data_IF_335330657618
#
_entry.id   IF_335330657618
#
_cell.length_a   1.000
_cell.length_b   1.000
_cell.length_c   1.000
_cell.angle_alpha   90.00
_cell.angle_beta   90.00
_cell.angle_gamma   90.00
#
_symmetry.space_group_name_H-M   'P 1'
#
loop_
_entity.id
_entity.type
_entity.pdbx_description
1 polymer ?
#
# COMPACT_ATOMS: atom_id res chain seq x y z
N UNK A 1 18.71 7.55 -16.96
CA UNK A 1 17.68 6.80 -16.90
C UNK A 1 16.59 6.42 -15.62
N UNK A 2 15.81 6.89 -14.53
CA UNK A 2 15.91 6.27 -13.65
C UNK A 2 14.86 5.19 -14.67
N UNK A 3 14.70 3.88 -14.18
CA UNK A 3 13.45 2.81 -14.97
C UNK A 3 12.00 3.20 -13.83
N UNK A 4 11.47 3.22 -14.45
CA UNK A 4 9.83 2.96 -13.37
C UNK A 4 9.58 1.49 -12.94
N UNK A 5 9.60 1.16 -11.59
CA UNK A 5 9.02 -0.16 -11.37
C UNK A 5 7.87 -0.54 -11.85
N UNK A 6 7.76 -1.49 -11.91
CA UNK A 6 6.42 -2.10 -12.17
C UNK A 6 5.17 -2.16 -10.76
N UNK A 7 4.24 -1.83 -10.78
CA UNK A 7 3.37 -2.17 -9.61
C UNK A 7 2.17 -3.59 -10.13
N UNK A 8 2.38 -4.75 -9.23
CA UNK A 8 2.06 -5.90 -9.10
C UNK A 8 1.10 -5.88 -7.82
N UNK A 9 -0.53 -5.72 -8.77
CA UNK A 9 -1.53 -5.71 -7.30
C UNK A 9 -1.73 -7.15 -6.91
N UNK A 10 -1.65 -7.99 -5.99
CA UNK A 10 -1.97 -9.36 -5.69
C UNK A 10 -3.23 -9.75 -4.78
N UNK A 11 -3.41 -10.82 -4.76
CA UNK A 11 -4.93 -10.87 -4.67
C UNK A 11 -6.09 -9.92 -5.21
N UNK A 12 -7.31 -9.22 -3.95
CA UNK A 12 -7.88 -7.98 -3.64
C UNK A 12 -7.61 -6.69 -3.76
N UNK A 13 -6.22 -6.54 -3.93
CA UNK A 13 -5.46 -5.43 -3.64
C UNK A 13 -5.90 -4.00 -4.48
N UNK A 14 -5.93 -4.22 -6.03
CA UNK A 14 -6.51 -3.48 -6.63
C UNK A 14 -8.05 -2.97 -6.93
N UNK A 15 -8.94 -4.63 -6.82
CA UNK A 15 -10.05 -4.10 -5.98
C UNK A 15 -10.24 -3.22 -4.95
N UNK A 16 -9.77 -3.89 -3.91
CA UNK A 16 -9.96 -3.02 -2.89
C UNK A 16 -8.79 -1.43 -2.71
N UNK A 17 -8.58 -1.17 -3.49
CA UNK A 17 -7.76 0.01 -3.77
C UNK A 17 -9.11 0.78 -4.28
N UNK A 18 -9.44 0.54 -5.82
CA UNK A 18 -10.25 0.93 -6.26
C UNK A 18 -11.49 1.29 -5.93
N UNK A 19 -11.66 0.68 -4.69
CA UNK A 19 -13.07 1.08 -4.18
C UNK A 19 -13.07 2.08 -2.77
N UNK A 20 -11.67 2.72 -2.52
CA UNK A 20 -11.06 4.00 -2.08
C UNK A 20 -12.31 5.06 -2.93
N UNK A 21 -13.09 5.99 -1.92
CA UNK A 21 -13.31 7.30 -1.90
C UNK A 21 -12.09 7.64 -3.13
N UNK A 22 -12.39 8.93 -4.16
CA UNK A 22 -11.93 9.50 -5.18
C UNK A 22 -10.25 10.22 -4.52
N UNK A 23 -10.62 11.17 -3.10
CA UNK A 23 -9.59 11.63 -2.73
C UNK A 23 -8.83 10.78 -2.06
N UNK A 24 -9.16 9.96 -1.70
CA UNK A 24 -8.15 8.45 -1.35
C UNK A 24 -7.18 8.13 -2.44
N UNK A 25 -8.09 7.63 -3.27
CA UNK A 25 -7.56 6.62 -4.36
C UNK A 25 -6.36 7.56 -5.34
N UNK A 26 -6.57 8.71 -5.56
CA UNK A 26 -5.85 9.48 -5.83
C UNK A 26 -4.60 9.71 -5.35
N UNK A 27 -4.44 9.80 -3.80
CA UNK A 27 -3.25 9.87 -2.86
C UNK A 27 -2.68 8.38 -2.97
N UNK A 28 -2.98 7.66 -2.79
CA UNK A 28 -2.34 6.29 -3.25
C UNK A 28 -2.08 6.21 -4.54
N UNK A 29 -2.93 6.41 -5.45
CA UNK A 29 -2.11 6.32 -7.13
C UNK A 29 -0.58 7.24 -6.87
N UNK A 30 -0.85 8.35 -6.02
CA UNK A 30 0.60 9.16 -6.41
C UNK A 30 1.48 8.55 -5.59
N UNK A 31 1.27 7.89 -4.15
CA UNK A 31 2.24 7.41 -3.20
C UNK A 31 3.18 6.07 -3.80
N UNK A 32 1.96 5.55 -4.78
CA UNK A 32 2.59 4.72 -5.41
C UNK A 32 3.13 4.49 -6.44
N UNK A 33 2.72 5.83 -7.20
CA UNK A 33 4.11 6.51 -8.27
C UNK A 33 5.22 7.22 -7.74
N UNK A 34 5.57 7.57 -6.43
CA UNK A 34 6.94 7.78 -5.86
C UNK A 34 7.35 6.36 -5.71
N UNK A 35 7.44 5.63 -5.68
CA UNK A 35 8.07 4.04 -5.34
C UNK A 35 8.23 3.36 -6.79
N UNK A 36 7.65 3.64 -7.78
CA UNK A 36 7.79 3.39 -8.94
C UNK A 36 9.18 4.05 -9.64
N UNK A 37 8.92 5.78 -9.01
CA UNK A 37 9.99 6.19 -9.36
C UNK A 37 11.69 6.01 -8.46
N UNK A 38 11.38 4.99 -7.42
CA UNK A 38 12.38 4.99 -6.47
C UNK A 38 12.38 5.61 -4.76
N UNK A 39 11.39 6.50 -5.09
CA UNK A 39 11.57 7.56 -3.78
C UNK A 39 10.26 7.10 -3.24
N UNK A 40 10.64 8.03 -1.42
CA UNK A 40 9.80 7.14 -0.70
C UNK A 40 8.86 7.88 -0.58
N UNK A 41 7.57 7.03 -0.59
CA UNK A 41 6.05 7.46 0.38
C UNK A 41 6.22 8.96 1.16
N UNK A 42 5.19 9.24 1.42
CA UNK A 42 5.16 10.81 2.17
C UNK A 42 4.95 10.06 3.72
N UNK A 43 4.05 9.33 4.06
CA UNK A 43 3.63 8.60 5.26
C UNK A 43 3.64 6.92 4.96
N UNK A 44 4.59 6.57 5.82
CA UNK A 44 5.12 5.13 5.47
C UNK A 44 5.59 4.77 6.39
N UNK A 45 6.13 3.34 7.10
CA UNK A 45 6.42 2.61 8.33
C UNK A 45 6.45 1.20 8.03
N UNK A 46 7.68 0.83 8.48
CA UNK A 46 8.10 -0.85 8.63
C UNK A 46 6.46 -1.46 9.10
N UNK A 47 6.35 -2.82 8.23
CA UNK A 47 4.91 -3.66 9.14
C UNK A 47 6.23 -4.91 9.49
N UNK A 48 6.52 -5.17 10.19
CA UNK A 48 7.04 -6.58 10.41
C UNK A 48 6.76 -7.64 10.82
N UNK A 49 5.45 -7.29 11.60
CA UNK A 49 4.30 -8.11 11.69
C UNK A 49 4.04 -9.25 10.59
N UNK A 50 3.69 -8.56 9.40
CA UNK A 50 3.25 -9.10 8.10
C UNK A 50 4.30 -9.67 7.60
N UNK A 51 5.37 -8.88 7.63
CA UNK A 51 6.82 -9.67 6.36
C UNK A 51 7.67 -9.32 6.78
N UNK A 52 9.08 -9.08 6.34
CA UNK A 52 10.64 -8.60 5.83
C UNK A 52 10.51 -8.29 5.08
N UNK A 53 10.52 -6.37 4.57
CA UNK A 53 10.62 -5.49 3.65
C UNK A 53 9.04 -4.88 3.29
N UNK A 54 8.39 -5.15 4.50
CA UNK A 54 6.71 -5.00 4.09
C UNK A 54 6.88 -4.07 4.71
N UNK A 55 6.03 -2.99 3.94
CA UNK A 55 5.75 -1.63 4.47
C UNK A 55 4.20 -0.67 4.14
N UNK A 56 4.06 -0.28 5.47
CA UNK A 56 2.31 0.67 4.79
C UNK A 56 2.20 1.74 4.46
N UNK A 57 1.91 2.33 3.84
CA UNK A 57 1.71 3.68 3.13
C UNK A 57 0.69 3.98 4.35
N UNK A 58 0.35 5.25 4.63
CA UNK A 58 -1.07 5.79 5.07
C UNK A 58 -1.29 7.06 4.88
N UNK A 59 -2.74 6.69 4.54
CA UNK A 59 -3.28 7.99 3.41
C UNK A 59 -4.43 8.43 4.53
N UNK A 60 -4.50 9.89 4.94
CA UNK A 60 -5.45 10.62 5.52
C UNK A 60 -6.32 11.52 4.47
N UNK A 61 -7.56 11.55 4.53
CA UNK A 61 -8.01 12.76 3.80
C UNK A 61 -9.28 12.60 4.86
N UNK A 62 -10.52 13.43 3.89
CA UNK A 62 -11.51 14.03 4.49
C UNK A 62 -12.35 12.84 4.51
N UNK A 63 -12.58 11.82 3.37
CA UNK A 63 -13.14 10.91 3.42
C UNK A 63 -12.87 10.04 4.67
N UNK A 64 -11.83 10.00 4.94
CA UNK A 64 -11.11 8.87 6.24
C UNK A 64 -9.26 8.58 6.20
N UNK A 65 -9.58 7.49 6.82
CA UNK A 65 -7.82 6.78 6.80
C UNK A 65 -8.06 5.34 6.04
N UNK A 66 -6.90 5.65 5.44
CA UNK A 66 -6.56 4.21 4.56
C UNK A 66 -5.64 3.93 4.34
N UNK A 67 -5.07 2.36 4.45
CA UNK A 67 -3.69 1.93 4.36
C UNK A 67 -3.26 1.16 3.56
N UNK A 68 -2.31 0.98 2.34
CA UNK A 68 -1.82 0.37 1.41
C UNK A 68 -0.46 -0.62 1.75
N UNK A 69 -0.38 -1.81 2.13
CA UNK A 69 0.70 -2.53 2.49
C UNK A 69 1.49 -3.20 1.35
N UNK A 70 2.44 -2.86 1.27
CA UNK A 70 3.64 -2.97 -0.26
C UNK A 70 4.81 -3.70 0.08
N UNK A 71 5.28 -4.13 -1.06
CA UNK A 71 6.83 -4.21 -0.60
C UNK A 71 7.70 -4.54 -1.77
N UNK A 72 8.52 -4.30 -1.56
CA UNK A 72 9.60 -4.04 -2.84
C UNK A 72 11.00 -5.15 -2.67
N UNK A 73 10.73 -6.54 -3.10
CA UNK A 73 11.60 -7.31 -3.35
C UNK A 73 12.38 -7.26 -4.66
N UNK A 74 12.28 -6.46 -5.07
CA UNK A 74 12.92 -6.87 -6.49
C UNK A 74 13.07 -5.32 -7.11
N UNK A 75 14.53 -4.74 -7.48
CA UNK A 75 14.04 -3.28 -8.27
C UNK A 75 13.47 -2.47 -9.04
N UNK A 76 12.87 -4.09 -9.92
CA UNK A 76 12.20 -3.71 -11.01
C UNK A 76 10.47 -3.85 -10.64
N UNK A 77 10.04 -3.87 -9.67
CA UNK A 77 8.76 -4.23 -9.19
C UNK A 77 8.30 -3.56 -7.44
N UNK A 78 7.09 -3.15 -7.25
CA UNK A 78 6.32 -3.06 -5.88
C UNK A 78 5.31 -4.20 -5.98
N UNK A 79 5.13 -4.66 -4.97
CA UNK A 79 3.78 -5.65 -4.89
C UNK A 79 2.82 -5.20 -3.44
N UNK A 80 2.40 -4.88 -4.20
CA UNK A 80 0.85 -4.53 -3.30
C UNK A 80 -0.27 -5.27 -2.60
N UNK A 81 0.04 -6.02 -1.45
CA UNK A 81 -0.04 -6.94 -1.21
C UNK A 81 -1.67 -6.75 -0.49
N UNK A 82 -2.25 -5.62 0.08
CA UNK A 82 -3.53 -5.31 0.84
C UNK A 82 -3.66 -3.60 0.68
N UNK A 83 -4.97 -3.27 0.41
CA UNK A 83 -5.64 -2.51 0.46
C UNK A 83 -6.44 -2.26 1.39
N UNK A 84 -7.04 -1.40 2.62
CA UNK A 84 -8.18 -1.33 3.53
C UNK A 84 -8.15 0.19 3.61
N UNK A 85 -9.92 0.35 4.51
CA UNK A 85 -9.87 1.40 4.70
C UNK A 85 -9.97 1.12 6.47
N UNK A 86 -8.91 2.02 7.15
CA UNK A 86 -8.91 1.93 8.27
C UNK A 86 -9.95 2.50 9.39
N UNK A 87 -10.90 2.08 10.09
CA UNK A 87 -11.65 2.35 10.90
C UNK A 87 -11.67 1.97 12.53
N UNK A 88 -10.56 1.41 12.95
CA UNK A 88 -10.01 1.76 14.14
C UNK A 88 -8.42 2.24 13.94
N UNK A 89 -7.73 2.44 15.27
CA UNK A 89 -6.44 2.83 15.36
C UNK A 89 -5.41 2.06 15.31
N UNK A 90 -5.69 0.46 15.73
CA UNK A 90 -5.09 -1.13 15.09
C UNK A 90 -5.38 -1.25 14.12
N UNK A 91 -4.63 -1.60 12.92
CA UNK A 91 -4.84 -2.26 11.85
C UNK A 91 -5.35 -4.12 12.30
N UNK A 92 -6.37 -4.44 11.78
CA UNK A 92 -7.20 -5.84 12.30
C UNK A 92 -6.39 -6.63 11.89
N UNK A 93 -6.35 -8.21 12.74
CA UNK A 93 -5.49 -9.23 12.77
C UNK A 93 -6.36 -9.67 11.32
N UNK A 94 -7.47 -9.47 11.00
CA UNK A 94 -7.90 -10.37 9.01
C UNK A 94 -7.38 -9.68 8.43
N UNK A 95 -7.04 -7.97 8.22
CA UNK A 95 -5.97 -7.62 7.44
C UNK A 95 -4.46 -7.77 7.07
N UNK A 96 -3.94 -8.30 8.22
CA UNK A 96 -2.42 -8.64 8.51
C UNK A 96 -2.55 -9.86 8.10
N UNK A 97 -3.80 -11.24 8.39
CA UNK A 97 -3.68 -12.16 7.53
C UNK A 97 -3.65 -12.32 6.21
N UNK A 98 -4.50 -11.57 5.72
CA UNK A 98 -4.48 -11.36 4.04
C UNK A 98 -3.14 -10.87 3.24
N UNK A 99 -2.77 -9.92 4.26
CA UNK A 99 -1.43 -9.34 3.57
C UNK A 99 -0.12 -10.61 3.59
N UNK A 100 0.01 -11.53 4.71
CA UNK A 100 0.76 -12.39 4.73
C UNK A 100 0.57 -13.06 4.20
N UNK A 101 -0.49 -13.99 3.26
CA UNK A 101 -0.93 -14.64 2.75
C UNK A 101 -0.29 -14.12 1.44
N UNK A 102 -0.65 -13.28 0.83
CA UNK A 102 0.09 -12.36 -0.35
C UNK A 102 1.90 -12.08 -0.72
#
# INVERSE_FOLDING_TARGET
MPRHKDVVFLGSSLKDLNEFPLDARRAAGFQLDLLQQGEQPFDCKPMKTIGRGVSEIRITEESGAFRVFYVINRPEAVYVLHALRKTTQKTEGRDIELARAR
#
